data_IF_142960819189
#
_entry.id   IF_142960819189
#
_cell.length_a   1.000
_cell.length_b   1.000
_cell.length_c   1.000
_cell.angle_alpha   90.00
_cell.angle_beta   90.00
_cell.angle_gamma   90.00
#
_symmetry.space_group_name_H-M   'P 1'
#
loop_
_entity.id
_entity.type
_entity.pdbx_description
1 polymer ?
#
# COMPACT_ATOMS: atom_id res chain seq x y z
N UNK A 1 12.84 -28.02 -4.24
CA UNK A 1 11.89 -27.14 -4.09
C UNK A 1 10.74 -26.75 -4.85
N UNK A 2 10.12 -28.41 -4.90
CA UNK A 2 8.73 -28.99 -5.69
C UNK A 2 7.73 -29.33 -4.75
N UNK A 3 7.99 -29.18 -3.30
CA UNK A 3 6.86 -29.48 -2.35
C UNK A 3 6.12 -28.43 -1.60
N UNK A 4 6.26 -27.20 -1.95
CA UNK A 4 5.32 -26.09 -1.38
C UNK A 4 4.26 -25.31 -1.51
N UNK A 5 3.74 -26.78 -2.75
CA UNK A 5 2.33 -25.95 -3.74
C UNK A 5 1.48 -27.11 -3.50
N UNK A 6 1.30 -27.53 -3.17
CA UNK A 6 0.50 -28.75 -2.69
C UNK A 6 -0.76 -29.02 -1.82
N UNK A 7 -0.88 -27.79 -1.42
CA UNK A 7 -1.86 -27.30 -0.46
C UNK A 7 -2.84 -25.86 -1.37
N UNK A 8 -3.55 -25.95 -1.60
CA UNK A 8 -4.72 -24.64 -2.08
C UNK A 8 -4.02 -23.52 -1.51
N UNK A 9 -3.08 -22.92 -2.22
CA UNK A 9 -2.86 -21.77 -2.48
C UNK A 9 -3.63 -20.79 -2.73
N UNK A 10 -3.67 -19.10 -2.31
CA UNK A 10 -4.26 -17.93 -2.85
C UNK A 10 -3.00 -17.49 -3.74
N UNK A 11 -3.31 -16.89 -4.63
CA UNK A 11 -2.31 -16.21 -5.53
C UNK A 11 -2.87 -15.17 -5.90
N UNK A 12 -2.31 -13.95 -6.22
CA UNK A 12 -2.73 -12.61 -6.89
C UNK A 12 -1.83 -12.41 -8.23
N UNK A 13 -2.37 -11.70 -9.07
CA UNK A 13 -2.10 -11.22 -10.22
C UNK A 13 -1.39 -10.01 -10.21
N UNK A 14 -0.29 -9.48 -10.45
CA UNK A 14 0.54 -8.35 -10.28
C UNK A 14 0.52 -7.09 -11.22
N UNK A 15 0.31 -7.65 -12.85
CA UNK A 15 0.27 -6.89 -14.05
C UNK A 15 -1.06 -7.73 -14.57
N UNK A 16 -1.25 -6.55 -15.56
CA UNK A 16 -2.73 -7.10 -16.81
C UNK A 16 -2.29 -7.42 -17.82
N UNK A 17 -2.44 -9.09 -18.33
CA UNK A 17 -2.17 -9.55 -19.74
C UNK A 17 -3.47 -9.77 -20.66
N UNK A 18 -3.78 -9.06 -21.90
CA UNK A 18 -4.64 -9.42 -22.19
C UNK A 18 -4.68 -10.45 -23.45
N UNK A 19 -3.00 -11.00 -23.19
CA UNK A 19 -3.85 -12.59 -23.84
C UNK A 19 -4.00 -13.66 -23.12
N UNK A 20 -3.86 -13.20 -21.97
CA UNK A 20 -4.35 -14.64 -21.04
C UNK A 20 -5.84 -14.13 -20.97
N UNK A 21 -6.71 -14.62 -21.80
CA UNK A 21 -8.41 -14.42 -22.07
C UNK A 21 -9.11 -15.35 -20.50
N UNK A 22 -9.82 -14.71 -20.06
CA UNK A 22 -10.84 -15.13 -19.20
C UNK A 22 -12.25 -15.60 -19.79
N UNK A 23 -12.72 -16.16 -19.71
CA UNK A 23 -14.10 -16.45 -20.87
C UNK A 23 -13.70 -15.52 -21.98
N UNK A 24 -15.00 -15.17 -22.40
CA UNK A 24 -15.27 -14.67 -23.69
C UNK A 24 -14.88 -12.88 -23.75
N UNK A 25 -14.97 -12.25 -22.69
CA UNK A 25 -14.81 -10.69 -22.26
C UNK A 25 -14.29 -10.66 -21.51
N UNK A 26 -13.45 -11.27 -20.68
CA UNK A 26 -12.73 -10.58 -19.42
C UNK A 26 -11.08 -11.24 -19.90
N UNK A 27 -10.19 -10.63 -19.06
CA UNK A 27 -8.61 -11.16 -19.15
C UNK A 27 -8.17 -10.92 -18.03
N UNK A 28 -6.71 -11.52 -17.68
CA UNK A 28 -5.71 -11.48 -16.45
C UNK A 28 -5.88 -10.07 -16.03
N UNK A 29 -6.07 -9.51 -15.03
CA UNK A 29 -6.13 -8.09 -14.64
C UNK A 29 -4.93 -7.92 -13.41
N UNK A 30 -4.52 -7.31 -12.89
CA UNK A 30 -3.76 -6.73 -11.84
C UNK A 30 -4.99 -7.18 -10.39
N UNK A 31 -4.31 -7.45 -9.69
CA UNK A 31 -5.09 -7.73 -8.56
C UNK A 31 -6.16 -8.80 -7.90
N UNK A 32 -6.42 -9.39 -9.59
CA UNK A 32 -7.00 -11.03 -9.20
C UNK A 32 -6.86 -11.90 -8.53
N UNK A 33 -7.68 -12.48 -8.05
CA UNK A 33 -7.39 -13.77 -6.68
C UNK A 33 -7.49 -14.95 -7.23
N UNK A 34 -6.38 -15.57 -7.33
CA UNK A 34 -6.75 -16.99 -7.77
C UNK A 34 -6.46 -18.29 -6.91
N UNK A 35 -7.22 -19.37 -6.76
CA UNK A 35 -7.01 -20.37 -6.13
C UNK A 35 -6.04 -21.45 -6.80
N UNK A 36 -4.95 -21.77 -6.21
CA UNK A 36 -3.86 -22.27 -7.28
C UNK A 36 -4.18 -24.13 -7.24
N UNK A 37 -4.45 -24.97 -8.17
CA UNK A 37 -5.25 -26.62 -8.49
C UNK A 37 -3.90 -26.88 -8.64
N UNK A 38 -3.39 -26.49 -9.26
CA UNK A 38 -1.85 -27.16 -9.72
C UNK A 38 -0.53 -26.52 -10.08
N UNK A 39 0.43 -27.13 -10.44
CA UNK A 39 1.70 -26.24 -10.73
C UNK A 39 2.20 -27.64 -11.41
N UNK A 40 2.72 -27.26 -12.44
CA UNK A 40 3.58 -27.80 -13.53
C UNK A 40 5.32 -27.88 -13.58
N UNK A 41 5.64 -28.96 -13.64
CA UNK A 41 6.92 -28.53 -13.97
C UNK A 41 7.54 -27.80 -14.69
N UNK A 42 7.62 -27.21 -15.46
CA UNK A 42 7.68 -25.98 -15.73
C UNK A 42 7.73 -24.68 -15.57
N UNK A 43 6.71 -24.62 -14.40
CA UNK A 43 6.34 -23.43 -13.51
C UNK A 43 5.23 -23.05 -13.59
N UNK A 44 4.36 -23.59 -14.49
CA UNK A 44 3.15 -23.12 -15.27
C UNK A 44 1.80 -23.45 -14.27
N UNK A 45 0.74 -22.40 -13.65
CA UNK A 45 0.20 -22.88 -12.80
C UNK A 45 -1.18 -23.10 -13.75
N UNK A 46 -2.43 -24.21 -12.83
CA UNK A 46 -3.50 -24.38 -13.39
C UNK A 46 -4.54 -23.54 -11.84
N UNK A 47 -5.10 -22.33 -12.53
CA UNK A 47 -5.74 -21.75 -11.08
C UNK A 47 -7.01 -21.65 -11.45
N UNK A 48 -8.13 -21.20 -10.64
CA UNK A 48 -9.39 -20.81 -10.55
C UNK A 48 -9.59 -19.28 -10.07
N UNK A 49 -10.28 -18.76 -10.84
CA UNK A 49 -10.42 -16.87 -10.42
C UNK A 49 -11.50 -17.37 -9.42
N UNK A 50 -11.24 -16.60 -8.37
CA UNK A 50 -11.92 -16.52 -7.14
C UNK A 50 -13.57 -15.98 -7.06
N UNK A 51 -14.05 -14.76 -8.16
CA UNK A 51 -14.86 -14.12 -8.35
C UNK A 51 -16.02 -15.04 -9.09
N UNK A 52 -15.30 -15.32 -10.43
CA UNK A 52 -15.93 -16.04 -11.80
C UNK A 52 -16.11 -17.72 -11.48
N UNK A 53 -14.84 -18.41 -10.79
CA UNK A 53 -14.60 -19.84 -10.66
C UNK A 53 -14.39 -20.01 -11.99
N UNK A 54 -13.61 -19.37 -13.24
CA UNK A 54 -13.36 -19.60 -14.21
C UNK A 54 -11.95 -20.37 -13.95
N UNK A 55 -11.76 -21.09 -14.92
CA UNK A 55 -10.23 -22.15 -14.58
C UNK A 55 -9.34 -21.14 -15.85
N UNK A 56 -7.82 -21.17 -15.46
CA UNK A 56 -7.01 -20.67 -16.79
C UNK A 56 -6.14 -20.92 -16.41
N UNK A 57 -5.17 -21.63 -17.17
CA UNK A 57 -3.58 -22.25 -17.15
C UNK A 57 -2.66 -20.63 -17.31
N UNK A 58 -2.05 -19.91 -16.13
CA UNK A 58 -0.81 -19.28 -15.94
C UNK A 58 0.66 -19.48 -16.84
N UNK A 59 1.05 -19.18 -17.86
CA UNK A 59 2.46 -19.88 -18.47
C UNK A 59 3.57 -19.26 -17.50
N UNK A 60 4.08 -20.38 -17.38
CA UNK A 60 5.80 -20.25 -16.93
C UNK A 60 6.32 -18.83 -16.56
N UNK A 61 6.25 -18.01 -17.43
CA UNK A 61 6.82 -16.88 -17.04
C UNK A 61 6.50 -15.82 -16.96
N UNK A 62 4.77 -15.82 -17.32
CA UNK A 62 3.95 -15.17 -16.41
C UNK A 62 3.87 -15.08 -15.12
N UNK A 63 3.74 -16.80 -14.47
CA UNK A 63 4.12 -17.06 -13.20
C UNK A 63 5.39 -16.31 -12.75
N UNK A 64 6.34 -16.49 -12.94
CA UNK A 64 7.48 -15.83 -12.46
C UNK A 64 7.62 -14.38 -12.41
N UNK A 65 7.42 -13.63 -13.06
CA UNK A 65 6.97 -11.94 -13.49
C UNK A 65 6.05 -11.52 -12.47
N UNK A 66 4.67 -12.00 -12.97
CA UNK A 66 3.24 -11.39 -12.04
C UNK A 66 2.42 -11.75 -11.01
N UNK A 67 3.03 -13.08 -10.70
CA UNK A 67 2.15 -13.58 -9.86
C UNK A 67 2.87 -13.59 -8.35
N UNK A 68 2.18 -13.40 -6.92
CA UNK A 68 2.23 -13.48 -6.00
C UNK A 68 1.61 -14.01 -5.41
N UNK A 69 2.18 -14.96 -3.59
CA UNK A 69 0.93 -15.09 -2.99
C UNK A 69 -0.03 -13.96 -2.41
N UNK A 70 -1.40 -14.47 -2.16
CA UNK A 70 -2.37 -13.76 -2.23
C UNK A 70 -3.10 -13.66 -0.98
N UNK A 71 -2.32 -14.59 0.42
CA UNK A 71 -2.89 -14.57 1.88
C UNK A 71 -2.72 -13.32 2.41
N UNK A 72 -2.07 -11.59 1.55
CA UNK A 72 -2.14 -10.24 2.37
C UNK A 72 -2.11 -9.72 1.04
N UNK A 73 -2.37 -8.59 1.33
CA UNK A 73 -2.95 -7.16 0.53
C UNK A 73 -2.44 -6.20 1.18
N UNK A 74 -2.14 -5.33 0.67
CA UNK A 74 -1.92 -3.60 1.20
C UNK A 74 -3.12 -2.91 1.35
N UNK A 75 -3.24 -2.14 2.09
CA UNK A 75 -4.37 -1.79 2.69
C UNK A 75 -4.99 -1.26 1.78
N UNK A 76 -4.53 -0.09 0.50
CA UNK A 76 -4.97 0.31 -0.16
C UNK A 76 -5.32 -0.40 -1.36
N UNK A 77 -4.83 -1.55 -1.98
CA UNK A 77 -5.25 -2.99 -2.72
C UNK A 77 -6.46 -3.63 -2.40
N UNK A 78 -6.64 -3.29 -0.33
CA UNK A 78 -7.77 -4.37 -0.09
C UNK A 78 -9.33 -3.19 -0.37
N UNK A 79 -9.14 -2.01 -0.73
CA UNK A 79 -9.72 -0.79 -1.17
C UNK A 79 -11.25 -1.61 -1.65
N UNK A 80 -12.29 -1.43 -0.98
CA UNK A 80 -13.63 -2.35 -1.86
C UNK A 80 -13.68 -3.32 -2.04
N UNK A 81 -12.58 -4.15 -1.12
CA UNK A 81 -12.37 -5.50 -0.50
C UNK A 81 -13.57 -5.69 0.59
N UNK A 82 -14.32 -6.70 1.02
CA UNK A 82 -15.00 -7.19 1.98
C UNK A 82 -14.63 -8.99 2.41
N UNK A 83 -13.93 -8.61 3.73
CA UNK A 83 -13.70 -9.92 4.17
C UNK A 83 -14.89 -10.47 5.01
N UNK A 84 -15.49 -11.56 4.52
CA UNK A 84 -16.62 -12.39 4.98
C UNK A 84 -16.83 -12.30 6.86
N UNK A 85 -15.64 -12.78 7.39
CA UNK A 85 -14.98 -12.60 8.93
C UNK A 85 -14.47 -11.47 9.02
N UNK A 86 -13.46 -11.75 9.87
CA UNK A 86 -12.72 -11.68 10.12
C UNK A 86 -11.80 -10.52 9.60
N UNK A 87 -11.08 -9.62 10.24
CA UNK A 87 -10.04 -8.65 9.34
C UNK A 87 -9.03 -8.69 10.10
N UNK A 88 -7.14 -8.76 9.57
CA UNK A 88 -6.69 -8.93 10.66
C UNK A 88 -5.45 -7.39 9.43
N UNK A 89 -4.96 -6.70 10.16
CA UNK A 89 -4.18 -5.22 9.36
C UNK A 89 -3.21 -5.37 10.56
N UNK A 90 -1.40 -5.40 10.01
CA UNK A 90 -0.26 -4.95 10.45
C UNK A 90 -0.16 -3.40 10.03
N UNK A 91 -0.33 -3.00 11.13
CA UNK A 91 -0.21 -1.08 10.53
C UNK A 91 1.15 -1.33 11.23
N UNK A 92 1.53 -0.08 10.36
CA UNK A 92 2.79 0.88 10.89
C UNK A 92 2.83 2.42 11.67
N UNK A 93 3.56 2.77 11.97
CA UNK A 93 3.24 4.70 12.54
C UNK A 93 3.53 5.31 11.44
N UNK A 94 3.33 5.20 10.15
CA UNK A 94 2.89 6.29 9.01
C UNK A 94 2.02 5.86 8.24
N UNK A 95 0.96 5.23 8.86
CA UNK A 95 -0.14 5.34 8.84
C UNK A 95 -1.11 6.51 8.57
N UNK A 96 -2.19 6.84 7.39
CA UNK A 96 -3.24 7.88 7.82
C UNK A 96 -4.44 7.55 7.86
N UNK A 97 -5.47 8.69 8.30
CA UNK A 97 -6.57 8.35 8.54
C UNK A 97 -7.27 7.71 7.43
N UNK A 98 -7.20 7.94 6.41
CA UNK A 98 -7.83 6.73 5.53
C UNK A 98 -7.12 5.36 5.24
N UNK A 99 -6.23 5.19 5.33
CA UNK A 99 -5.55 4.02 5.52
C UNK A 99 -6.20 2.92 6.71
N UNK A 100 -6.28 3.72 8.38
CA UNK A 100 -6.74 3.41 9.17
C UNK A 100 -7.97 3.18 9.20
N UNK A 101 -9.37 4.27 7.94
CA UNK A 101 -10.66 3.58 7.82
C UNK A 101 -10.94 2.48 6.83
N UNK A 102 -9.63 2.68 5.89
CA UNK A 102 -10.10 1.39 5.05
C UNK A 102 -9.67 -0.11 6.03
N UNK A 103 -8.73 -0.18 7.05
CA UNK A 103 -8.07 -1.28 7.87
C UNK A 103 -9.01 -1.61 8.29
N UNK A 104 -9.81 -0.66 9.14
CA UNK A 104 -10.72 -1.17 10.39
C UNK A 104 -12.07 -1.63 9.42
N UNK A 105 -12.78 -1.07 8.25
CA UNK A 105 -13.69 -1.35 8.00
C UNK A 105 -14.11 -2.29 6.87
N UNK A 106 -12.63 -3.33 6.78
CA UNK A 106 -13.12 -4.19 6.19
C UNK A 106 -13.73 -6.09 6.31
N UNK A 107 -13.59 -5.93 7.59
CA UNK A 107 -14.06 -7.60 8.52
C UNK A 107 -15.41 -6.91 8.57
N UNK A 108 -16.14 -8.14 8.45
CA UNK A 108 -17.94 -7.87 8.27
C UNK A 108 -18.45 -8.28 9.93
N UNK A 109 -17.59 -9.26 10.42
CA UNK A 109 -17.55 -9.08 11.96
C UNK A 109 -16.61 -8.51 12.97
N UNK A 110 -15.26 -8.75 12.52
CA UNK A 110 -14.76 -8.40 13.28
C UNK A 110 -12.87 -7.55 12.47
N UNK A 111 -13.01 -6.33 13.15
CA UNK A 111 -11.41 -6.16 12.57
C UNK A 111 -10.26 -5.71 13.54
N UNK A 112 -9.55 -6.51 13.33
CA UNK A 112 -7.96 -6.12 14.22
C UNK A 112 -6.91 -5.60 13.99
N UNK A 113 -6.42 -4.46 14.51
CA UNK A 113 -4.91 -3.65 13.67
C UNK A 113 -4.06 -4.09 14.64
N UNK A 114 -2.88 -4.35 14.33
CA UNK A 114 -1.45 -4.53 15.03
C UNK A 114 -0.63 -3.49 15.11
N UNK A 115 -0.21 -3.35 15.90
CA UNK A 115 0.56 -1.60 15.95
C UNK A 115 1.83 -2.51 16.83
N UNK A 116 3.11 -1.75 16.15
CA UNK A 116 4.61 -1.69 16.79
C UNK A 116 4.59 -0.84 17.30
N UNK A 117 4.58 -0.69 18.71
CA UNK A 117 5.11 0.13 19.63
C UNK A 117 6.55 0.71 19.70
N UNK A 118 6.89 -0.47 19.09
CA UNK A 118 8.89 -0.57 19.39
C UNK A 118 9.13 0.15 17.92
N UNK A 119 9.76 1.11 18.08
CA UNK A 119 10.63 1.31 16.57
C UNK A 119 12.17 1.11 17.03
N UNK A 120 12.88 -0.41 16.60
CA UNK A 120 14.18 -0.70 16.47
C UNK A 120 15.19 0.54 15.45
N UNK A 121 15.26 1.52 16.01
CA UNK A 121 15.73 2.79 15.53
C UNK A 121 17.29 2.65 15.44
N UNK A 122 18.04 2.31 15.31
CA UNK A 122 19.51 2.34 15.63
C UNK A 122 20.39 3.54 15.94
N UNK A 123 19.45 4.71 15.06
CA UNK A 123 20.23 5.79 15.82
C UNK A 123 19.40 6.69 16.77
N UNK A 124 18.58 5.85 17.43
CA UNK A 124 17.83 6.70 18.77
C UNK A 124 18.86 6.65 19.73
N UNK A 125 19.98 6.41 19.99
CA UNK A 125 20.77 6.04 20.97
C UNK A 125 20.73 7.34 21.74
N UNK A 126 21.16 8.68 20.81
CA UNK A 126 21.48 9.85 20.88
C UNK A 126 20.11 11.19 21.37
N UNK A 127 18.80 10.56 20.81
CA UNK A 127 17.85 11.13 21.25
C UNK A 127 17.36 10.68 22.81
N UNK A 128 16.82 11.96 23.46
CA UNK A 128 16.23 11.96 24.71
C UNK A 128 15.36 10.82 24.89
N UNK A 129 15.27 9.62 25.34
CA UNK A 129 14.62 8.60 25.73
C UNK A 129 13.21 9.21 26.56
N UNK A 130 11.89 9.67 25.71
CA UNK A 130 10.55 9.62 26.13
C UNK A 130 10.65 8.47 27.20
N UNK A 131 10.45 9.46 28.30
CA UNK A 131 9.99 8.56 29.42
C UNK A 131 9.10 7.44 29.81
N UNK A 132 8.51 7.55 28.45
CA UNK A 132 7.41 6.29 28.70
C UNK A 132 7.47 5.87 26.88
N UNK A 133 7.37 4.64 26.45
CA UNK A 133 7.52 4.13 25.04
C UNK A 133 5.57 4.72 24.83
N UNK A 134 5.40 4.73 23.37
CA UNK A 134 4.49 5.77 22.67
C UNK A 134 3.47 3.76 22.72
N UNK A 135 2.31 4.26 23.43
CA UNK A 135 1.16 3.04 23.32
C UNK A 135 0.51 3.02 22.10
N UNK A 136 -0.27 1.94 21.72
CA UNK A 136 -0.92 1.70 20.63
C UNK A 136 -1.38 2.72 20.40
N UNK A 137 -2.02 3.04 21.39
CA UNK A 137 -3.41 4.20 21.23
C UNK A 137 -2.74 5.43 20.32
N UNK A 138 -1.67 5.53 21.34
CA UNK A 138 -0.70 7.08 20.81
C UNK A 138 -0.53 6.57 19.08
N UNK A 139 -0.08 5.54 18.55
CA UNK A 139 0.34 5.36 17.31
C UNK A 139 -1.13 5.46 16.56
N UNK A 140 -2.48 5.06 16.89
CA UNK A 140 -3.52 5.38 16.07
C UNK A 140 -4.00 6.49 16.66
N UNK A 141 -3.58 7.50 16.93
CA UNK A 141 -4.38 9.16 17.63
C UNK A 141 -3.28 9.38 16.71
N UNK A 142 -2.13 9.11 16.41
CA UNK A 142 -0.96 10.01 15.37
C UNK A 142 -1.40 10.01 14.36
N UNK A 143 -2.22 8.59 13.88
CA UNK A 143 -2.48 7.98 12.40
C UNK A 143 -3.72 8.70 12.22
N UNK A 144 -5.07 8.82 13.28
CA UNK A 144 -6.00 9.37 12.76
C UNK A 144 -5.77 11.22 12.37
N UNK A 145 -4.82 11.56 13.15
CA UNK A 145 -4.43 12.98 12.86
C UNK A 145 -3.88 13.52 11.19
N UNK A 146 -3.44 12.55 11.10
CA UNK A 146 -2.92 12.49 9.27
C UNK A 146 -3.61 12.30 8.65
N UNK A 147 -3.92 13.65 7.64
CA UNK A 147 -4.93 13.59 6.82
C UNK A 147 -3.90 13.34 4.88
N UNK A 148 -4.04 12.02 4.73
CA UNK A 148 -3.49 11.07 3.54
C UNK A 148 -4.77 11.24 2.48
N UNK A 149 -5.64 12.21 2.37
CA UNK A 149 -6.21 12.41 1.26
C UNK A 149 -5.53 13.15 -0.07
N UNK A 150 -5.64 12.56 -1.19
CA UNK A 150 -5.23 13.06 -2.70
C UNK A 150 -5.69 14.46 -2.44
N UNK A 151 -4.96 15.19 -2.85
CA UNK A 151 -5.85 16.75 -3.36
C UNK A 151 -5.90 16.39 -5.10
N UNK A 152 -7.32 16.79 -5.25
CA UNK A 152 -7.92 16.67 -6.69
C UNK A 152 -6.55 17.43 -7.51
N UNK A 153 -6.48 17.26 -8.77
CA UNK A 153 -5.35 18.28 -9.79
C UNK A 153 -6.56 19.56 -9.58
N UNK A 154 -7.62 19.61 -9.67
CA UNK A 154 -8.89 20.98 -9.84
C UNK A 154 -8.80 21.50 -8.22
N UNK A 155 -8.16 20.65 -6.92
CA UNK A 155 -7.73 21.45 -6.13
C UNK A 155 -6.66 22.31 -6.15
N UNK A 156 -5.58 20.92 -6.52
CA UNK A 156 -4.00 21.96 -6.62
C UNK A 156 -4.51 23.13 -7.62
N UNK A 157 -4.83 22.82 -9.14
CA UNK A 157 -4.71 24.09 -9.64
C UNK A 157 -5.52 25.34 -9.11
N UNK A 158 -6.65 25.09 -8.06
CA UNK A 158 -7.51 26.10 -7.77
C UNK A 158 -5.89 27.16 -6.43
N UNK A 159 -5.51 26.01 -5.61
CA UNK A 159 -4.18 26.20 -4.79
C UNK A 159 -3.41 27.19 -5.18
N UNK A 160 -2.77 26.82 -6.77
CA UNK A 160 -1.59 27.50 -7.66
C UNK A 160 -2.07 28.96 -8.35
N UNK A 161 -3.67 28.89 -8.52
CA UNK A 161 -4.13 30.11 -9.07
C UNK A 161 -4.92 31.42 -8.18
N UNK A 162 -5.23 30.31 -6.83
CA UNK A 162 -5.53 31.32 -5.23
C UNK A 162 -4.12 32.49 -4.83
N UNK A 163 -4.12 33.60 -5.16
CA UNK A 163 -3.35 34.27 -4.93
C UNK A 163 -3.16 34.36 -3.19
N UNK A 164 -4.10 34.30 -2.36
CA UNK A 164 -4.14 33.92 -0.94
C UNK A 164 -3.24 32.52 -0.53
N UNK A 165 -3.87 31.44 -0.90
CA UNK A 165 -3.10 30.65 -0.43
C UNK A 165 -1.89 29.92 -1.45
N UNK A 166 -1.66 30.76 -2.33
CA UNK A 166 -0.29 30.35 -2.95
C UNK A 166 0.59 31.83 -2.27
N UNK A 167 0.46 32.88 -1.35
CA UNK A 167 1.45 33.65 -0.81
C UNK A 167 2.48 32.88 0.63
N UNK A 168 1.91 31.97 0.74
CA UNK A 168 2.77 30.98 2.18
C UNK A 168 4.13 30.11 1.38
N UNK A 169 3.54 29.58 0.02
CA UNK A 169 4.31 29.02 -0.67
C UNK A 169 5.23 30.06 -1.48
N UNK A 170 5.07 31.20 -2.00
CA UNK A 170 5.65 32.09 -2.59
C UNK A 170 6.93 33.37 -1.38
N UNK A 171 6.51 33.30 0.00
CA UNK A 171 7.14 33.87 1.08
C UNK A 171 8.11 32.91 1.18
N UNK A 172 7.74 31.33 1.42
CA UNK A 172 8.78 30.30 1.58
C UNK A 172 10.12 29.83 0.46
N UNK A 173 9.28 30.05 -0.58
CA UNK A 173 10.30 30.38 -2.22
C UNK A 173 11.37 31.51 -1.96
N UNK A 174 10.52 32.66 -1.61
CA UNK A 174 11.70 33.23 -1.45
C UNK A 174 12.24 33.79 -0.13
N UNK A 175 12.13 33.39 0.74
CA UNK A 175 13.04 33.23 1.98
C UNK A 175 14.14 31.72 1.70
N UNK A 176 13.95 31.19 1.24
CA UNK A 176 14.97 30.19 0.29
C UNK A 176 15.87 30.69 -0.35
N UNK A 177 15.23 31.03 -1.71
CA UNK A 177 16.24 31.73 -2.88
C UNK A 177 17.26 32.97 -2.08
N UNK A 178 16.57 33.66 -0.75
CA UNK A 178 17.47 35.01 -0.34
C UNK A 178 18.61 34.02 0.78
N UNK A 179 17.99 33.42 1.16
CA UNK A 179 19.24 32.27 1.89
C UNK A 179 20.29 31.38 1.70
N UNK A 180 19.90 31.36 0.12
CA UNK A 180 20.51 31.30 -0.79
C UNK A 180 21.84 31.60 -1.30
N UNK A 181 21.38 32.84 -1.64
CA UNK A 181 22.03 33.95 -2.38
C UNK A 181 22.74 34.76 -1.28
N UNK A 182 22.39 34.42 0.15
CA UNK A 182 23.11 34.87 1.40
C UNK A 182 24.78 34.25 1.72
N UNK A 183 24.24 32.85 1.40
CA UNK A 183 25.34 31.49 1.64
C UNK A 183 26.27 31.84 0.84
N UNK A 184 26.07 31.99 -0.58
CA UNK A 184 27.14 32.21 -2.09
C UNK A 184 27.84 33.63 -1.36
N UNK A 185 27.68 34.47 -1.12
CA UNK A 185 27.93 35.72 -0.67
C UNK A 185 29.15 35.50 0.33
N UNK A 186 28.69 34.56 1.45
CA UNK A 186 29.06 34.38 2.49
C UNK A 186 30.46 33.22 2.75
N UNK A 187 30.31 32.63 1.36
CA UNK A 187 31.57 31.39 1.40
C UNK A 187 32.55 32.16 0.69
N UNK A 188 33.90 32.28 1.68
CA UNK A 188 34.98 32.64 0.53
C UNK A 188 35.67 31.58 -0.18
N UNK A 189 36.31 31.69 -1.29
CA UNK A 189 37.15 31.87 -2.07
C UNK A 189 38.24 30.74 -1.92
#
# INVERSE_FOLDING_TARGET
LGTIYARVSVSVTKTNDRTLTLGRTDFVRNGYRWTVSGVSADGSMTVTHNESGQHLRLPAAYVRASVRLGYAATIDSAQGATARHRCHTVGHDRLNRQQVYTALSRGVVENHVYLSTAEVDPHRILSPKATHPDTAIDVLTAALARDGAQVSATTLRRRDTDPVLGLAADVARYTDAVGSAAEALLTPA
#
